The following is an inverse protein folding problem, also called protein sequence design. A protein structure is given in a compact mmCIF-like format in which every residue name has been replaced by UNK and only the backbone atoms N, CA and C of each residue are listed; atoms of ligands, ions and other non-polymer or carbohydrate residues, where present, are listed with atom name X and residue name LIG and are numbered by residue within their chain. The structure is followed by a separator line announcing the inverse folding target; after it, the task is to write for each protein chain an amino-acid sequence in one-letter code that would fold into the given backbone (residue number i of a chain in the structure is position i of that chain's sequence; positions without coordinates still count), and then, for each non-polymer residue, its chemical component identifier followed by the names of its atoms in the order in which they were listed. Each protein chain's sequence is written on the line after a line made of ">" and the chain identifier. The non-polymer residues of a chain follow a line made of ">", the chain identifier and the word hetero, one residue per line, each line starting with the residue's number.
data_IF_823631228019
#
_entry.id   IF_823631228019
#
_cell.length_a   1.000
_cell.length_b   1.000
_cell.length_c   1.000
_cell.angle_alpha   90.00
_cell.angle_beta   90.00
_cell.angle_gamma   90.00
#
_symmetry.space_group_name_H-M   'P 1'
#
loop_
_entity.id
_entity.type
_entity.pdbx_description
1 polymer ?
#
# COMPACT_ATOMS: atom_id res chain seq x y z
N UNK A 1 -11.66 -5.97 -9.83
CA UNK A 1 -11.64 -4.83 -8.71
C UNK A 1 -10.72 -4.76 -8.14
N UNK A 2 -9.38 -5.66 -8.21
CA UNK A 2 -8.08 -5.40 -7.67
C UNK A 2 -7.49 -3.66 -8.23
N UNK A 3 -7.98 -3.21 -9.12
CA UNK A 3 -7.03 -1.80 -9.21
C UNK A 3 -7.60 -0.23 -9.05
N UNK A 4 -8.89 -0.42 -8.59
CA UNK A 4 -9.28 0.73 -7.93
C UNK A 4 -8.45 0.55 -6.16
N UNK A 5 -8.74 -0.56 -5.69
CA UNK A 5 -7.98 -0.77 -4.24
C UNK A 5 -6.34 -0.43 -4.54
N UNK A 6 -5.37 -0.41 -5.74
CA UNK A 6 -3.77 -0.03 -5.53
C UNK A 6 -4.12 1.48 -6.09
N UNK A 7 -4.94 1.79 -6.94
CA UNK A 7 -4.95 3.54 -6.91
C UNK A 7 -4.78 3.97 -5.61
N UNK A 8 -6.33 3.42 -4.29
CA UNK A 8 -6.28 4.43 -3.36
C UNK A 8 -5.06 3.89 -2.15
N UNK A 9 -4.31 2.87 -2.78
CA UNK A 9 -3.04 2.25 -1.90
C UNK A 9 -1.63 3.45 -2.08
N UNK A 10 -2.12 3.80 -3.63
CA UNK A 10 -1.03 4.71 -4.35
C UNK A 10 -1.44 6.38 -3.93
N UNK A 11 -2.44 6.68 -3.97
CA UNK A 11 -2.87 7.78 -3.32
C UNK A 11 -2.99 8.37 -1.59
N UNK A 12 -2.55 6.60 -1.34
CA UNK A 12 -2.46 7.23 0.56
C UNK A 12 -0.92 7.31 0.71
N UNK A 13 0.09 6.60 -0.33
CA UNK A 13 1.58 6.82 -0.11
C UNK A 13 2.22 7.74 -0.74
N UNK A 14 1.32 8.41 -1.28
CA UNK A 14 1.16 9.77 -2.38
C UNK A 14 1.49 10.79 -1.09
N UNK A 15 0.60 11.03 -0.18
CA UNK A 15 0.40 12.02 0.66
C UNK A 15 1.39 11.34 1.99
N UNK A 16 2.56 10.69 1.55
CA UNK A 16 3.23 10.63 2.51
C UNK A 16 3.23 9.07 3.22
N UNK A 17 4.55 8.83 4.36
CA UNK A 17 4.94 7.10 4.53
C UNK A 17 3.97 6.88 5.44
N UNK A 18 3.15 5.44 5.10
CA UNK A 18 2.17 5.05 6.54
C UNK A 18 2.76 3.77 6.65
N UNK A 19 2.55 3.44 7.84
CA UNK A 19 2.66 2.13 8.18
C UNK A 19 1.46 0.71 7.86
N UNK A 20 2.09 -0.22 7.44
CA UNK A 20 1.24 -1.09 6.82
C UNK A 20 -0.40 -1.43 6.97
N UNK A 21 -0.02 -1.25 8.92
CA UNK A 21 -1.28 -1.34 9.98
C UNK A 21 -2.72 -0.62 9.10
N UNK A 22 -2.01 1.24 9.41
CA UNK A 22 -2.43 2.60 8.89
C UNK A 22 -3.31 2.44 7.66
N UNK A 23 -2.26 2.02 6.99
CA UNK A 23 -2.79 1.82 5.14
C UNK A 23 -3.99 0.62 5.41
N UNK A 24 -3.75 -0.44 5.87
CA UNK A 24 -5.13 -1.40 5.80
C UNK A 24 -6.20 -0.83 6.11
N UNK A 25 -6.29 -0.27 6.93
CA UNK A 25 -7.49 0.48 7.70
C UNK A 25 -8.00 1.36 6.95
N UNK A 26 -7.18 2.16 6.41
CA UNK A 26 -7.88 3.14 5.63
C UNK A 26 -8.18 3.04 3.87
N UNK A 27 -7.99 1.41 3.35
CA UNK A 27 -7.79 1.43 2.44
C UNK A 27 -9.37 -0.04 2.96
N UNK A 28 -9.26 -0.18 3.77
CA UNK A 28 -10.59 -1.29 4.35
C UNK A 28 -10.21 -2.78 3.47
N UNK A 29 -9.17 -3.19 3.84
CA UNK A 29 -8.53 -4.24 3.53
C UNK A 29 -7.71 -5.03 4.63
N UNK A 30 -7.92 -6.61 4.49
CA UNK A 30 -6.66 -7.00 5.57
C UNK A 30 -5.24 -7.11 5.20
N UNK A 31 -4.62 -7.80 6.01
CA UNK A 31 -3.14 -6.97 6.33
C UNK A 31 -2.55 -8.66 4.88
N UNK A 32 -3.27 -9.48 4.91
CA UNK A 32 -3.16 -10.33 3.66
C UNK A 32 -3.46 -9.57 2.27
N UNK A 33 -4.45 -9.52 2.33
CA UNK A 33 -4.96 -8.53 1.02
C UNK A 33 -3.92 -7.59 0.68
N UNK A 34 -3.66 -6.66 1.32
CA UNK A 34 -2.90 -5.46 1.41
C UNK A 34 -1.46 -6.17 0.97
N UNK A 35 -0.84 -6.78 1.47
CA UNK A 35 0.45 -7.52 1.33
C UNK A 35 0.32 -7.92 -0.01
N UNK A 36 -0.82 -8.48 -0.59
CA UNK A 36 -0.66 -8.52 -1.89
C UNK A 36 -1.09 -7.47 -2.90
N UNK A 37 -1.39 -6.54 -2.61
CA UNK A 37 -1.78 -5.47 -3.24
C UNK A 37 -0.23 -4.51 -3.54
N UNK A 38 0.69 -4.70 -2.26
CA UNK A 38 1.70 -4.16 -2.20
C UNK A 38 2.61 -4.75 -3.00
N UNK A 39 2.56 -6.02 -3.16
CA UNK A 39 3.56 -6.94 -3.66
C UNK A 39 3.73 -7.05 -5.30
N UNK A 40 2.43 -6.74 -5.74
CA UNK A 40 1.73 -6.55 -7.15
C UNK A 40 2.51 -4.99 -7.28
N UNK A 41 2.68 -3.94 -6.79
CA UNK A 41 2.80 -2.39 -7.12
C UNK A 41 4.13 -2.42 -6.90
N UNK A 42 4.85 -3.39 -5.88
CA UNK A 42 6.57 -3.57 -5.97
C UNK A 42 6.60 -4.02 -7.12
N UNK A 43 6.15 -5.25 -7.86
CA UNK A 43 6.61 -5.60 -8.94
C UNK A 43 6.51 -4.91 -10.14
N UNK A 44 5.92 -3.67 -10.09
CA UNK A 44 5.62 -2.86 -11.10
C UNK A 44 6.15 -1.21 -10.93
N UNK A 45 7.57 -1.41 -9.58
CA UNK A 45 8.12 -0.34 -8.98
C UNK A 45 7.33 0.36 -8.93
N UNK A 46 6.10 0.75 -8.74
CA UNK A 46 5.52 2.03 -8.39
C UNK A 46 5.07 1.82 -6.94
N UNK A 47 5.34 1.40 -5.35
CA UNK A 47 5.87 1.54 -4.81
C UNK A 47 7.03 0.62 -4.24
N UNK A 48 8.54 1.59 -3.19
CA UNK A 48 9.45 1.33 -2.23
C UNK A 48 8.69 0.55 -0.77
N UNK A 49 10.22 -0.04 -0.58
CA UNK A 49 9.66 -1.05 1.02
C UNK A 49 10.58 0.11 1.78
N UNK A 50 11.01 1.36 1.80
CA UNK A 50 11.50 2.25 2.74
C UNK A 50 10.57 2.06 3.88
N UNK A 51 11.49 1.12 4.85
CA UNK A 51 10.99 1.11 6.42
C UNK A 51 12.21 1.67 6.93
N UNK A 52 12.17 3.26 6.49
CA UNK A 52 12.67 3.90 7.47
C UNK A 52 12.41 4.45 8.48
N UNK A 53 12.12 3.93 9.78
CA UNK A 53 11.85 4.79 10.78
C UNK A 53 12.41 5.38 11.08
N UNK A 54 12.22 6.62 11.40
CA UNK A 54 13.09 7.68 11.99
C UNK A 54 11.86 7.86 12.80
#
# INVERSE_FOLDING_TARGET
>A
MGNEKRLLIMNHLAGGELSAGVLAEKVQLSQSALSQHLAKLRAFGLVGTDATVK
#
